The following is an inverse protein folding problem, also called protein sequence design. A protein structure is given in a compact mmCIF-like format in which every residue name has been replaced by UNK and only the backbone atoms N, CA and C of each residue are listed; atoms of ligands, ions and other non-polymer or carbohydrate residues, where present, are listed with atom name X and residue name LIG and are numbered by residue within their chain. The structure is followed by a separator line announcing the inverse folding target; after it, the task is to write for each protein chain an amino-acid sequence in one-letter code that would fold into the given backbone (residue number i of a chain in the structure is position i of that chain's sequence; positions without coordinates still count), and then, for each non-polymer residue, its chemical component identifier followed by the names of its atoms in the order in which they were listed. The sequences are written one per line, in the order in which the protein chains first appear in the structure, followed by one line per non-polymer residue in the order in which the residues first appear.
data_IF_702843637493
#
_entry.id   IF_702843637493
#
_cell.length_a   1.000
_cell.length_b   1.000
_cell.length_c   1.000
_cell.angle_alpha   90.00
_cell.angle_beta   90.00
_cell.angle_gamma   90.00
#
_symmetry.space_group_name_H-M   'P 1'
#
loop_
_entity.id
_entity.type
_entity.pdbx_description
1 polymer ?
#
# COMPACT_ATOMS: atom_id res chain seq x y z
N UNK A 1 -15.73 39.22 -5.57
CA UNK A 1 -15.06 38.50 -5.07
C UNK A 1 -14.90 36.92 -5.72
N UNK A 2 -14.73 36.85 -7.48
CA UNK A 2 -14.27 36.01 -8.43
C UNK A 2 -13.56 35.13 -7.41
N UNK A 3 -13.81 34.11 -6.92
CA UNK A 3 -13.78 32.40 -7.10
C UNK A 3 -12.82 32.02 -8.35
N UNK A 4 -11.56 32.35 -8.12
CA UNK A 4 -10.64 31.33 -9.27
C UNK A 4 -10.86 30.17 -9.23
N UNK A 5 -11.94 29.68 -10.62
CA UNK A 5 -12.01 28.08 -10.77
C UNK A 5 -10.66 27.67 -10.62
N UNK A 6 -10.02 26.90 -9.53
CA UNK A 6 -8.63 26.35 -9.70
C UNK A 6 -8.65 25.24 -11.02
N UNK A 7 -7.76 25.52 -11.98
CA UNK A 7 -8.57 25.07 -13.47
C UNK A 7 -8.08 23.47 -12.62
N UNK A 8 -8.88 22.61 -13.23
CA UNK A 8 -8.30 20.84 -13.26
C UNK A 8 -7.60 21.16 -13.73
N UNK A 9 -7.19 19.29 -13.33
CA UNK A 9 -5.89 19.27 -13.51
C UNK A 9 -6.13 18.64 -15.27
N UNK A 10 -5.45 19.09 -16.11
CA UNK A 10 -5.19 18.25 -17.67
C UNK A 10 -4.20 16.84 -17.67
N UNK A 11 -4.22 15.73 -17.86
CA UNK A 11 -3.45 14.92 -17.56
C UNK A 11 -2.87 14.35 -19.07
N UNK A 12 -3.25 15.32 -20.36
CA UNK A 12 -3.09 15.57 -21.62
C UNK A 12 -2.13 16.61 -21.90
N UNK A 13 -2.05 17.45 -20.94
CA UNK A 13 -2.03 18.67 -21.54
C UNK A 13 -0.82 19.29 -20.80
N UNK A 14 -1.20 19.47 -18.99
CA UNK A 14 -0.09 20.00 -18.39
C UNK A 14 0.96 19.25 -18.16
N UNK A 15 1.97 20.12 -17.89
CA UNK A 15 3.23 19.95 -17.43
C UNK A 15 3.68 18.63 -16.27
N UNK A 16 3.98 17.24 -16.68
CA UNK A 16 4.17 16.14 -15.94
C UNK A 16 4.69 16.43 -14.14
N UNK A 17 5.71 17.01 -14.28
CA UNK A 17 6.12 17.57 -13.35
C UNK A 17 5.39 18.68 -12.54
N UNK A 18 4.85 19.45 -12.94
CA UNK A 18 3.93 19.98 -11.84
C UNK A 18 2.37 18.91 -11.71
N UNK A 19 1.75 18.16 -12.46
CA UNK A 19 1.03 17.00 -12.17
C UNK A 19 1.24 16.14 -10.87
N UNK A 20 2.57 15.73 -11.19
CA UNK A 20 3.23 14.63 -9.72
C UNK A 20 3.46 15.30 -8.54
N UNK A 21 3.84 16.99 -8.45
CA UNK A 21 3.96 17.94 -7.56
C UNK A 21 2.56 18.42 -7.10
N UNK A 22 1.51 18.57 -7.64
CA UNK A 22 0.15 18.54 -7.22
C UNK A 22 -0.65 17.43 -6.56
N UNK A 23 -0.48 16.07 -7.32
CA UNK A 23 -1.00 14.97 -6.63
C UNK A 23 -0.38 13.97 -5.68
N UNK A 24 1.01 14.09 -5.61
CA UNK A 24 1.93 13.73 -4.24
C UNK A 24 1.68 14.21 -3.28
N UNK A 25 1.68 15.54 -2.60
CA UNK A 25 1.88 15.78 -1.69
C UNK A 25 0.12 15.54 -0.44
N UNK A 26 -0.98 15.25 -1.43
CA UNK A 26 -2.29 15.21 -0.52
C UNK A 26 -1.83 13.65 -0.36
N UNK A 27 -1.64 12.63 -0.95
CA UNK A 27 -1.71 11.08 -0.69
C UNK A 27 -0.36 11.04 0.23
N UNK A 28 1.10 11.48 -0.11
CA UNK A 28 1.68 11.45 0.85
C UNK A 28 1.56 12.07 3.33
N UNK A 29 0.51 13.04 2.84
CA UNK A 29 -0.09 13.53 4.00
C UNK A 29 -1.01 12.25 4.32
N UNK A 30 -2.21 11.93 3.51
CA UNK A 30 -2.74 10.73 3.88
C UNK A 30 -2.33 9.14 4.28
N UNK A 31 -0.75 9.08 3.79
CA UNK A 31 -0.42 7.86 4.08
C UNK A 31 0.73 7.95 5.74
N UNK A 32 1.63 9.02 5.89
CA UNK A 32 1.68 9.83 7.27
C UNK A 32 0.45 9.57 8.23
N UNK A 33 -0.58 10.37 7.70
CA UNK A 33 -1.36 10.51 8.96
C UNK A 33 -1.92 8.82 9.31
N UNK A 34 -2.41 8.08 7.98
CA UNK A 34 -2.16 6.41 8.29
C UNK A 34 -1.10 6.23 8.60
N UNK A 35 -0.29 6.05 8.91
CA UNK A 35 0.74 5.17 9.62
C UNK A 35 0.96 5.68 11.45
N UNK A 36 0.52 7.34 11.21
CA UNK A 36 0.46 7.81 12.71
C UNK A 36 -0.86 7.31 13.53
N UNK A 37 -1.87 7.31 13.40
CA UNK A 37 -2.83 6.72 13.93
C UNK A 37 -2.65 5.45 14.14
N UNK A 38 -2.07 4.26 13.01
CA UNK A 38 -1.57 3.11 13.70
C UNK A 38 -0.72 2.45 14.73
N UNK A 39 0.17 3.39 14.71
CA UNK A 39 0.79 3.70 15.94
C UNK A 39 0.19 3.77 17.53
N UNK A 40 -0.90 5.30 17.67
CA UNK A 40 -1.43 5.65 18.54
C UNK A 40 -2.25 4.65 19.03
N UNK A 41 -3.08 3.83 17.64
CA UNK A 41 -4.43 3.05 18.20
C UNK A 41 -3.22 1.36 18.98
N UNK A 42 -1.89 1.50 18.44
CA UNK A 42 -1.64 0.33 19.05
C UNK A 42 -0.84 0.83 20.57
N UNK A 43 -0.57 2.00 20.66
CA UNK A 43 -0.47 2.48 22.02
C UNK A 43 -1.33 2.58 22.83
N UNK A 44 -2.26 2.68 22.72
CA UNK A 44 -3.80 2.45 23.80
C UNK A 44 -4.05 1.25 24.01
N UNK A 45 -3.70 0.21 23.04
CA UNK A 45 -4.52 -0.77 23.42
C UNK A 45 -3.04 -1.53 24.15
N UNK A 46 -1.82 -1.07 24.18
CA UNK A 46 -0.60 -1.76 24.56
C UNK A 46 -0.74 -0.70 26.37
N UNK A 47 -0.99 0.19 26.13
CA UNK A 47 -1.30 0.99 27.79
C UNK A 47 -2.51 -0.14 28.65
N UNK A 48 -3.74 -0.75 27.47
CA UNK A 48 -4.86 -1.21 28.56
C UNK A 48 -4.73 -2.30 28.68
N UNK A 49 -3.81 -3.57 27.50
CA UNK A 49 -3.52 -4.83 27.52
C UNK A 49 -2.59 -5.89 27.04
N UNK A 50 -1.44 -6.10 27.51
CA UNK A 50 -0.33 -6.92 26.73
C UNK A 50 -1.44 -7.77 26.16
N UNK A 51 -2.66 -8.66 26.34
CA UNK A 51 -2.99 -10.00 25.64
C UNK A 51 -3.84 -9.09 24.56
N UNK A 52 -4.07 -7.91 24.68
CA UNK A 52 -4.81 -6.93 23.62
C UNK A 52 -4.05 -6.78 22.49
N UNK A 53 -2.62 -6.35 22.62
CA UNK A 53 -1.53 -5.88 21.80
C UNK A 53 -1.36 -7.42 21.61
N UNK A 54 -0.91 -8.51 21.76
CA UNK A 54 -0.85 -9.23 21.11
C UNK A 54 -2.02 -10.47 20.32
N UNK A 55 -3.07 -9.71 20.64
CA UNK A 55 -4.50 -9.71 19.92
C UNK A 55 -4.50 -9.41 18.41
N UNK A 56 -4.07 -8.05 18.45
CA UNK A 56 -3.79 -6.82 17.70
C UNK A 56 -2.87 -7.59 16.35
N UNK A 57 -1.41 -7.74 17.40
CA UNK A 57 -0.58 -8.73 16.12
C UNK A 57 -0.57 -9.74 15.54
N UNK A 58 -1.90 -10.99 16.19
CA UNK A 58 -2.20 -12.06 15.28
C UNK A 58 -3.07 -11.77 14.51
N UNK A 59 -3.97 -10.67 14.01
CA UNK A 59 -5.16 -9.94 13.28
C UNK A 59 -4.36 -9.47 12.22
N UNK A 60 -3.48 -8.65 12.74
CA UNK A 60 -2.96 -8.12 11.24
C UNK A 60 -2.48 -8.52 10.08
N UNK A 61 -2.06 -9.49 9.86
CA UNK A 61 -2.00 -10.83 8.80
C UNK A 61 -3.49 -10.39 8.01
N UNK A 62 -4.29 -10.65 8.77
CA UNK A 62 -5.61 -10.62 7.95
C UNK A 62 -6.17 -9.35 7.53
N UNK A 63 -6.31 -8.21 8.50
CA UNK A 63 -6.19 -7.00 7.72
C UNK A 63 -5.23 -6.72 6.80
N UNK A 64 -4.04 -6.85 6.95
CA UNK A 64 -3.44 -6.96 5.11
C UNK A 64 -3.95 -7.56 4.08
N UNK A 65 -4.39 -8.41 4.52
CA UNK A 65 -4.99 -9.57 2.96
C UNK A 65 -5.98 -8.56 3.17
N UNK A 66 -7.11 -8.53 3.61
CA UNK A 66 -8.43 -7.26 3.52
C UNK A 66 -7.80 -6.06 3.02
N UNK A 67 -7.10 -5.22 3.09
CA UNK A 67 -6.40 -4.07 2.69
C UNK A 67 -5.96 -4.26 1.13
N UNK A 68 -5.27 -5.95 0.89
CA UNK A 68 -4.30 -6.15 -0.59
C UNK A 68 -5.88 -6.29 -1.34
N UNK A 69 -6.94 -6.75 -1.24
CA UNK A 69 -8.18 -6.84 -1.89
C UNK A 69 -8.72 -5.86 -2.37
N UNK A 70 -9.40 -4.95 -1.45
CA UNK A 70 -9.86 -3.90 -1.54
C UNK A 70 -9.04 -2.77 -2.19
N UNK A 71 -7.74 -2.21 -2.05
CA UNK A 71 -6.90 -1.68 -2.32
C UNK A 71 -6.35 -2.23 -4.26
N UNK A 72 -6.38 -3.17 -3.70
CA UNK A 72 -6.09 -3.59 -5.44
C UNK A 72 -7.00 -3.99 -5.93
N UNK A 73 -8.44 -4.44 -6.19
CA UNK A 73 -9.36 -4.28 -6.74
C UNK A 73 -9.49 -2.26 -7.39
N UNK A 74 -9.72 -1.50 -5.93
CA UNK A 74 -9.74 -0.59 -6.36
C UNK A 74 -8.84 0.13 -7.38
N UNK A 75 -7.57 -0.08 -7.11
CA UNK A 75 -6.17 -0.01 -8.44
C UNK A 75 -6.23 -0.40 -9.87
N UNK A 76 -7.14 -1.63 -9.81
CA UNK A 76 -7.93 -1.79 -11.21
C UNK A 76 -9.24 -1.29 -11.66
N UNK A 77 -9.89 -0.88 -10.81
CA UNK A 77 -10.72 -0.05 -11.24
C UNK A 77 -10.09 2.06 -11.94
N UNK A 78 -9.66 2.46 -10.51
CA UNK A 78 -8.65 3.35 -11.22
C UNK A 78 -8.18 3.49 -12.60
N UNK A 79 -7.17 1.93 -12.66
CA UNK A 79 -6.56 1.89 -14.44
C UNK A 79 -7.57 1.94 -15.22
N UNK A 80 -9.03 1.18 -15.16
CA UNK A 80 -9.68 1.10 -16.51
C UNK A 80 -10.39 2.80 -16.40
N UNK A 81 -10.78 3.10 -15.24
CA UNK A 81 -11.38 4.33 -15.55
C UNK A 81 -10.60 5.05 -16.16
N UNK A 82 -9.35 5.12 -15.76
CA UNK A 82 -8.37 6.35 -16.73
C UNK A 82 -7.90 6.39 -17.76
N UNK A 83 -8.57 4.80 -18.38
CA UNK A 83 -7.86 4.10 -19.57
C UNK A 83 -9.73 4.85 -20.28
N UNK A 84 -10.81 4.75 -19.62
CA UNK A 84 -12.15 5.40 -20.63
C UNK A 84 -11.99 6.74 -20.44
N UNK A 85 -11.78 7.30 -19.79
CA UNK A 85 -10.81 8.96 -19.73
C UNK A 85 -10.21 9.59 -20.52
N UNK A 86 -9.22 8.72 -20.98
CA UNK A 86 -8.32 9.00 -22.41
C UNK A 86 -8.69 8.55 -23.19
N UNK A 87 -9.85 7.74 -24.03
CA UNK A 87 -10.09 7.97 -24.96
C UNK A 87 -11.52 9.00 -24.71
N UNK A 88 -12.21 9.72 -24.24
CA UNK A 88 -12.84 10.38 -23.62
C UNK A 88 -14.49 9.53 -23.55
N UNK A 89 -14.16 8.58 -23.18
CA UNK A 89 -15.10 7.56 -23.03
C UNK A 89 -15.98 7.89 -21.42
N UNK A 90 -16.24 9.16 -20.86
CA UNK A 90 -16.88 9.04 -19.77
C UNK A 90 -18.26 8.41 -18.73
N UNK A 91 -18.84 7.91 -19.82
CA UNK A 91 -20.19 6.83 -19.64
C UNK A 91 -19.51 6.01 -18.88
N UNK A 92 -18.47 4.92 -19.77
CA UNK A 92 -17.93 3.73 -19.45
C UNK A 92 -16.93 4.05 -17.89
N UNK A 93 -16.21 4.86 -18.08
CA UNK A 93 -15.44 5.45 -16.68
C UNK A 93 -16.44 6.02 -15.61
N UNK A 94 -17.74 6.15 -15.67
CA UNK A 94 -18.74 6.05 -14.99
C UNK A 94 -19.61 4.89 -14.47
N UNK A 95 -19.53 4.02 -15.29
CA UNK A 95 -19.99 2.97 -15.50
C UNK A 95 -19.10 1.44 -14.52
N UNK A 96 -17.67 1.42 -15.17
CA UNK A 96 -16.64 1.05 -14.43
C UNK A 96 -17.08 1.45 -12.81
N UNK A 97 -17.19 2.74 -12.32
CA UNK A 97 -17.23 3.48 -10.95
C UNK A 97 -18.45 2.81 -10.07
N UNK A 98 -19.32 2.57 -11.14
CA UNK A 98 -20.66 1.94 -10.69
C UNK A 98 -20.78 0.43 -10.42
N UNK A 99 -19.86 -0.32 -11.48
CA UNK A 99 -19.33 -1.70 -10.62
C UNK A 99 -18.09 -2.03 -10.13
N UNK A 100 -17.79 -0.64 -9.47
CA UNK A 100 -16.76 -0.87 -7.84
C UNK A 100 -17.67 -0.68 -6.52
N UNK A 101 -18.96 -0.65 -6.91
CA UNK A 101 -19.64 -0.34 -5.66
C UNK A 101 -20.15 -1.95 -5.46
N UNK A 102 -20.70 -2.12 -6.51
CA UNK A 102 -20.80 -3.92 -6.65
C UNK A 102 -20.31 -4.45 -5.80
N UNK A 103 -18.97 -4.25 -6.35
CA UNK A 103 -17.42 -5.17 -6.20
C UNK A 103 -16.82 -5.05 -4.63
N UNK A 104 -17.58 -3.79 -4.01
CA UNK A 104 -17.09 -3.10 -2.52
C UNK A 104 -17.65 -4.12 -1.39
N UNK A 105 -19.23 -4.21 -2.08
CA UNK A 105 -20.31 -5.20 -1.66
C UNK A 105 -19.97 -6.34 -1.60
N UNK A 106 -19.65 -6.91 -2.66
CA UNK A 106 -19.71 -8.07 -3.12
C UNK A 106 -18.19 -8.64 -1.95
N UNK A 107 -17.25 -8.13 -2.00
CA UNK A 107 -15.88 -8.29 -1.38
C UNK A 107 -16.16 -8.33 0.11
N UNK A 108 -16.49 -6.83 0.65
CA UNK A 108 -17.19 -6.97 2.29
C UNK A 108 -18.13 -8.21 2.28
N UNK A 109 -18.99 -8.61 1.61
CA UNK A 109 -20.03 -9.55 2.44
C UNK A 109 -19.49 -10.85 2.20
N UNK A 110 -18.47 -11.18 1.57
CA UNK A 110 -17.64 -12.59 1.16
C UNK A 110 -17.12 -12.51 2.18
N UNK A 111 -16.16 -11.94 2.66
CA UNK A 111 -15.01 -11.40 3.36
C UNK A 111 -15.30 -11.57 4.94
N UNK A 112 -16.73 -10.72 5.09
CA UNK A 112 -17.05 -10.95 6.09
C UNK A 112 -17.76 -12.30 6.92
N UNK A 113 -18.13 -12.73 6.18
CA UNK A 113 -18.84 -14.51 5.77
C UNK A 113 -17.92 -15.46 6.14
N UNK A 114 -16.93 -14.99 5.23
CA UNK A 114 -15.61 -15.98 6.12
C UNK A 114 -14.78 -15.66 7.22
N UNK A 115 -14.39 -14.61 7.30
CA UNK A 115 -14.07 -14.24 8.97
C UNK A 115 -14.96 -14.48 10.23
N UNK A 116 -15.81 -14.13 9.76
CA UNK A 116 -17.15 -14.69 10.89
C UNK A 116 -16.86 -15.92 11.14
N UNK A 117 -17.17 -17.33 10.56
CA UNK A 117 -16.64 -18.56 10.76
C UNK A 117 -15.06 -18.96 10.84
N UNK A 118 -14.00 -18.50 9.96
CA UNK A 118 -12.84 -18.93 10.29
C UNK A 118 -12.24 -18.41 11.66
N UNK A 119 -12.30 -17.42 11.96
CA UNK A 119 -11.54 -16.58 13.37
C UNK A 119 -11.54 -17.35 14.26
N UNK A 120 -12.35 -18.31 14.87
CA UNK A 120 -12.17 -18.74 16.03
C UNK A 120 -10.89 -20.16 15.90
N UNK A 121 -11.11 -20.82 14.56
CA UNK A 121 -10.43 -21.59 14.21
C UNK A 121 -8.79 -20.93 14.05
N UNK A 122 -8.87 -20.01 13.41
CA UNK A 122 -7.24 -18.97 13.59
C UNK A 122 -6.91 -18.43 14.74
N UNK A 123 -7.79 -17.81 15.50
CA UNK A 123 -7.41 -18.09 17.02
C UNK A 123 -6.78 -19.07 17.66
N UNK A 124 -7.26 -20.22 17.65
CA UNK A 124 -6.75 -21.47 18.32
C UNK A 124 -5.40 -21.77 17.88
N UNK A 125 -5.24 -21.67 16.84
CA UNK A 125 -4.17 -22.33 15.61
C UNK A 125 -2.80 -21.10 16.21
N UNK A 126 -2.99 -19.78 16.51
CA UNK A 126 -2.27 -18.75 16.60
C UNK A 126 -1.53 -18.62 18.31
N UNK A 127 -2.53 -18.73 19.02
CA UNK A 127 -2.17 -18.97 20.41
C UNK A 127 -2.38 -20.09 21.06
N UNK A 128 -1.69 -20.82 22.01
CA UNK A 128 -2.63 -21.46 23.32
C UNK A 128 -3.33 -20.76 24.83
N UNK A 129 -3.19 -19.38 24.66
CA UNK A 129 -3.39 -18.62 26.15
C UNK A 129 -5.33 -18.62 25.44
N UNK A 130 -6.23 -18.76 26.18
CA UNK A 130 -7.63 -18.38 26.41
C UNK A 130 -7.90 -17.32 26.46
N UNK A 131 -6.85 -16.37 27.06
CA UNK A 131 -7.33 -15.13 27.67
C UNK A 131 -7.35 -14.19 25.59
N UNK A 132 -6.02 -14.50 25.45
CA UNK A 132 -5.59 -13.89 23.54
C UNK A 132 -6.50 -14.27 22.81
N UNK A 133 -6.91 -15.92 23.02
CA UNK A 133 -8.14 -16.20 21.72
C UNK A 133 -9.06 -15.33 21.71
N UNK A 134 -9.93 -15.23 23.22
CA UNK A 134 -11.28 -14.24 23.02
C UNK A 134 -11.35 -13.19 22.71
N UNK A 135 -10.08 -12.55 22.82
CA UNK A 135 -9.36 -11.00 22.61
C UNK A 135 -9.13 -11.30 20.64
N UNK A 136 -8.99 -11.80 20.78
CA UNK A 136 -8.88 -12.33 18.95
C UNK A 136 -9.92 -12.14 18.16
N UNK A 137 -10.58 -13.45 18.91
CA UNK A 137 -11.88 -13.87 18.35
C UNK A 137 -12.87 -11.79 18.33
N UNK A 138 -12.81 -11.92 19.38
CA UNK A 138 -13.76 -10.54 19.94
C UNK A 138 -13.27 -9.11 18.61
N UNK A 139 -11.79 -8.81 18.62
CA UNK A 139 -11.13 -8.12 17.70
C UNK A 139 -11.63 -8.05 16.51
N UNK A 140 -11.18 -9.39 16.31
CA UNK A 140 -11.04 -9.78 14.49
C UNK A 140 -12.34 -9.85 13.85
N UNK A 141 -13.52 -10.36 14.66
CA UNK A 141 -14.92 -10.58 14.36
C UNK A 141 -15.82 -8.98 14.15
N UNK A 142 -15.11 -8.29 14.81
CA UNK A 142 -15.88 -6.48 15.10
C UNK A 142 -15.17 -5.86 13.51
N UNK A 143 -13.67 -6.01 13.53
CA UNK A 143 -12.73 -5.31 12.50
C UNK A 143 -13.21 -5.88 10.97
N UNK A 144 -13.32 -7.42 10.79
CA UNK A 144 -13.93 -8.04 10.02
C UNK A 144 -14.88 -7.99 9.30
N UNK A 145 -16.07 -8.34 10.38
CA UNK A 145 -17.40 -8.32 9.93
C UNK A 145 -18.17 -6.78 9.33
N UNK A 146 -17.64 -5.52 10.35
CA UNK A 146 -17.84 -4.36 9.89
C UNK A 146 -17.00 -3.37 9.12
N UNK A 147 -16.41 -4.46 8.55
CA UNK A 147 -14.83 -3.95 7.44
C UNK A 147 -15.81 -3.22 6.19
N UNK A 148 -17.69 -2.93 5.90
CA UNK A 148 -17.54 -2.35 4.87
C UNK A 148 -16.88 -1.00 4.68
N UNK A 149 -17.16 -0.13 5.34
CA UNK A 149 -16.38 1.18 5.60
C UNK A 149 -14.68 1.23 5.26
N UNK A 150 -14.35 0.56 5.00
CA UNK A 150 -12.52 -0.05 4.48
C UNK A 150 -13.01 -0.66 2.89
N UNK A 151 -14.09 -1.04 2.65
CA UNK A 151 -14.26 -1.95 1.24
C UNK A 151 -14.70 -0.60 0.06
N UNK A 152 -15.78 0.63 0.63
CA UNK A 152 -16.66 1.33 -0.11
C UNK A 152 -15.35 2.33 0.09
N UNK A 153 -14.42 2.86 1.35
CA UNK A 153 -13.86 4.03 1.41
C UNK A 153 -12.51 3.45 0.04
N UNK A 154 -12.32 3.10 0.25
CA UNK A 154 -11.07 2.27 -0.76
C UNK A 154 -11.36 2.30 -1.80
N UNK A 155 -12.71 1.88 -2.64
CA UNK A 155 -12.90 2.15 -4.04
C UNK A 155 -13.45 3.32 -4.54
N UNK A 156 -13.76 4.27 -3.65
CA UNK A 156 -14.27 5.07 -3.85
C UNK A 156 -13.46 6.23 -3.49
N UNK A 157 -12.15 6.07 -3.46
CA UNK A 157 -10.76 6.51 -3.28
C UNK A 157 -10.59 6.98 -4.31
N UNK A 158 -10.17 5.29 -4.86
CA UNK A 158 -9.33 4.96 -6.39
C UNK A 158 -10.38 5.49 -7.06
N UNK A 159 -11.76 5.63 -7.32
CA UNK A 159 -12.85 6.51 -8.67
C UNK A 159 -12.01 7.86 -8.51
N UNK A 160 -12.28 8.80 -7.18
CA UNK A 160 -11.71 9.94 -7.43
C UNK A 160 -9.90 10.09 -7.88
N UNK A 161 -9.28 9.22 -7.75
CA UNK A 161 -7.68 9.35 -7.74
C UNK A 161 -7.76 9.43 -9.59
N UNK A 162 -8.83 8.12 -9.91
CA UNK A 162 -8.46 8.05 -10.96
C UNK A 162 -9.04 9.58 -12.31
N UNK A 163 -9.35 10.40 -11.29
CA UNK A 163 -9.79 11.62 -11.96
C UNK A 163 -9.22 12.69 -11.79
N UNK A 164 -7.93 12.87 -10.91
CA UNK A 164 -6.51 13.44 -10.07
C UNK A 164 -7.17 14.14 -9.00
N UNK A 165 -8.28 13.84 -8.44
CA UNK A 165 -8.61 14.21 -7.33
C UNK A 165 -8.19 13.67 -6.01
N UNK A 166 -7.25 14.14 -5.67
CA UNK A 166 -6.38 13.36 -4.29
C UNK A 166 -6.80 14.01 -2.94
N UNK A 167 -7.48 15.32 -3.15
CA UNK A 167 -7.62 16.28 -1.81
C UNK A 167 -8.85 15.46 -0.86
N UNK A 168 -9.15 14.91 -1.70
CA UNK A 168 -11.20 14.26 -0.91
C UNK A 168 -10.33 13.47 -0.45
N UNK A 169 -10.29 12.12 -0.91
CA UNK A 169 -9.59 10.79 -0.32
C UNK A 169 -8.62 11.32 0.65
N UNK A 170 -7.63 12.38 0.65
CA UNK A 170 -6.51 12.60 1.81
C UNK A 170 -7.40 13.67 2.98
N UNK A 171 -8.19 13.81 3.12
CA UNK A 171 -9.27 14.91 3.90
C UNK A 171 -10.00 13.49 4.55
N UNK A 172 -10.26 12.37 3.80
CA UNK A 172 -11.74 11.52 4.37
C UNK A 172 -10.80 11.09 5.24
N UNK A 173 -9.14 10.23 4.42
CA UNK A 173 -8.37 9.58 5.44
C UNK A 173 -8.23 10.21 6.89
N UNK A 174 -7.60 11.63 6.86
CA UNK A 174 -7.38 12.70 8.14
C UNK A 174 -8.80 12.66 8.70
N UNK A 175 -9.89 12.56 8.75
CA UNK A 175 -10.22 12.56 9.06
C UNK A 175 -11.80 11.38 9.75
N UNK A 176 -10.64 10.17 9.00
CA UNK A 176 -11.38 8.79 10.00
C UNK A 176 -10.46 8.49 10.87
N UNK A 177 -8.93 9.21 10.44
CA UNK A 177 -7.90 8.63 11.52
C UNK A 177 -8.46 9.54 12.99
N UNK A 178 -8.74 11.15 12.68
CA UNK A 178 -8.91 11.77 14.20
C UNK A 178 -10.21 11.09 14.41
N UNK A 179 -11.46 10.24 13.73
CA UNK A 179 -12.59 10.01 14.88
C UNK A 179 -12.11 8.82 15.67
N UNK A 180 -10.90 8.06 14.99
CA UNK A 180 -10.41 6.91 15.33
C UNK A 180 -10.06 7.07 16.84
N UNK A 181 -8.85 8.07 16.33
CA UNK A 181 -7.55 8.64 17.12
C UNK A 181 -9.06 9.06 18.87
N UNK A 182 -9.89 10.19 18.33
CA UNK A 182 -10.54 9.95 19.69
C UNK A 182 -11.75 9.57 20.33
N UNK A 183 -12.22 8.46 19.32
CA UNK A 183 -12.95 6.97 20.40
C UNK A 183 -11.90 5.98 20.37
N UNK A 184 -11.03 6.19 20.61
CA UNK A 184 -9.85 4.76 20.96
C UNK A 184 -10.01 5.53 22.59
N UNK A 185 -9.21 6.25 23.13
CA UNK A 185 -9.30 6.45 24.86
C UNK A 185 -10.82 6.13 25.02
N UNK A 186 -11.63 6.75 24.37
CA UNK A 186 -13.29 7.10 24.99
C UNK A 186 -13.76 5.34 25.12
N UNK A 187 -13.35 4.63 24.37
CA UNK A 187 -14.08 3.36 24.53
C UNK A 187 -13.31 2.35 25.08
N UNK A 188 -11.74 2.57 24.96
CA UNK A 188 -11.03 1.18 25.28
C UNK A 188 -11.12 1.24 26.68
N UNK A 189 -11.12 2.79 27.48
CA UNK A 189 -10.98 3.28 28.68
C UNK A 189 -12.23 3.36 29.31
N UNK A 190 -13.48 3.44 28.51
CA UNK A 190 -14.76 3.76 29.47
C UNK A 190 -14.83 5.17 30.03
N UNK A 191 -13.93 6.09 29.33
CA UNK A 191 -14.03 7.59 29.04
C UNK A 191 -15.49 8.31 29.49
N UNK A 192 -15.86 9.27 30.36
CA UNK A 192 -16.89 9.46 30.67
C UNK A 192 -18.43 9.18 30.43
N UNK A 193 -18.94 9.30 29.88
CA UNK A 193 -20.53 8.34 30.14
C UNK A 193 -20.17 7.31 28.77
N UNK A 194 -19.30 7.05 28.49
CA UNK A 194 -18.87 5.38 27.57
C UNK A 194 -18.91 4.29 28.27
N UNK A 195 -19.17 3.04 27.69
CA UNK A 195 -18.48 2.08 28.72
C UNK A 195 -17.24 1.72 28.61
N UNK A 196 -16.51 1.11 29.38
CA UNK A 196 -15.13 0.37 29.06
C UNK A 196 -15.29 -1.08 28.44
N UNK A 197 -15.08 -0.98 27.45
CA UNK A 197 -15.24 -2.01 26.40
C UNK A 197 -13.75 -2.47 26.09
N UNK A 198 -12.57 -2.25 26.43
CA UNK A 198 -11.68 -2.65 26.07
C UNK A 198 -10.66 -2.89 24.61
N UNK A 199 -10.42 -4.28 24.33
CA UNK A 199 -10.32 -4.26 22.95
C UNK A 199 -11.43 -4.42 21.86
N UNK A 200 -12.41 -4.02 21.81
CA UNK A 200 -13.71 -4.26 21.50
C UNK A 200 -13.91 -2.90 21.26
N UNK A 201 -13.99 -1.88 22.20
CA UNK A 201 -14.12 -0.75 22.04
C UNK A 201 -12.87 0.16 20.70
N UNK A 202 -11.35 -0.73 20.95
CA UNK A 202 -10.64 -0.08 19.68
C UNK A 202 -11.37 -0.49 18.48
N UNK A 203 -11.25 -1.81 18.31
CA UNK A 203 -11.99 -2.43 17.21
C UNK A 203 -13.41 -2.02 16.82
N UNK A 204 -14.41 -0.55 17.51
CA UNK A 204 -15.44 -0.75 17.37
C UNK A 204 -14.81 1.02 16.49
N UNK A 205 -13.85 1.78 17.24
CA UNK A 205 -13.38 2.79 16.96
C UNK A 205 -12.61 3.04 15.31
N UNK A 206 -11.91 2.05 15.11
CA UNK A 206 -11.32 1.62 14.15
C UNK A 206 -12.56 1.64 12.66
N UNK A 207 -13.71 0.89 12.74
CA UNK A 207 -14.50 0.85 12.10
C UNK A 207 -15.06 1.94 11.85
N UNK A 208 -15.23 3.01 13.33
CA UNK A 208 -16.63 4.06 13.11
C UNK A 208 -15.04 4.82 12.42
N UNK A 209 -13.84 5.23 12.53
CA UNK A 209 -12.97 5.62 11.56
C UNK A 209 -13.76 5.59 10.26
N UNK A 210 -13.06 4.13 9.60
CA UNK A 210 -13.34 4.08 8.68
C UNK A 210 -14.62 4.40 7.94
N UNK A 211 -15.82 4.16 8.64
CA UNK A 211 -17.27 4.64 8.08
C UNK A 211 -17.12 6.01 7.76
N UNK A 212 -16.46 7.09 8.92
CA UNK A 212 -16.37 8.25 8.39
C UNK A 212 -15.58 8.66 7.40
N UNK A 213 -14.50 7.61 7.06
CA UNK A 213 -14.06 8.36 5.74
C UNK A 213 -14.67 8.14 4.53
N UNK A 214 -15.51 6.70 4.37
CA UNK A 214 -16.53 6.47 3.24
C UNK A 214 -17.45 7.60 2.94
N UNK A 215 -17.57 7.89 3.78
CA UNK A 215 -18.79 8.74 3.77
C UNK A 215 -18.42 9.86 3.39
N UNK A 216 -17.22 10.51 3.39
CA UNK A 216 -16.60 11.94 2.89
C UNK A 216 -16.25 11.81 1.49
N UNK A 217 -15.71 10.56 0.86
CA UNK A 217 -15.53 9.79 -0.55
C UNK A 217 -17.05 9.57 -1.25
N UNK A 218 -18.12 9.02 -0.14
CA UNK A 218 -19.48 8.57 -0.96
C UNK A 218 -20.01 9.94 -2.04
N UNK A 219 -20.30 10.93 -1.65
CA UNK A 219 -20.67 11.77 -2.46
C UNK A 219 -20.33 12.05 -4.13
N UNK A 220 -18.89 11.58 -4.22
CA UNK A 220 -18.48 12.01 -5.10
C UNK A 220 -17.90 10.71 -5.90
N UNK A 221 -17.56 9.45 -5.00
CA UNK A 221 -16.80 7.88 -5.31
C UNK A 221 -18.23 7.19 -5.56
N UNK A 222 -19.42 7.25 -5.27
CA UNK A 222 -20.51 6.72 -5.46
C UNK A 222 -21.28 7.20 -7.33
N UNK A 223 -20.93 5.93 -8.06
CA UNK A 223 -21.75 6.41 -9.23
C UNK A 223 -22.51 5.19 -9.76
N UNK A 224 -23.39 5.52 -10.15
CA UNK A 224 -24.30 4.93 -10.67
C UNK A 224 -24.33 3.47 -11.77
N UNK A 225 -24.23 2.34 -10.93
CA UNK A 225 -24.02 1.35 -11.58
C UNK A 225 -24.78 1.13 -13.57
N UNK A 226 -24.22 0.41 -14.27
CA UNK A 226 -24.66 0.07 -15.68
C UNK A 226 -25.85 -1.47 -15.28
N UNK A 227 -26.23 -1.80 -16.37
CA UNK A 227 -27.25 -3.00 -16.19
C UNK A 227 -26.39 -4.14 -16.20
N UNK A 228 -26.78 -4.95 -15.19
CA UNK A 228 -25.65 -6.72 -14.73
C UNK A 228 -26.06 -7.26 -15.43
N UNK A 229 -26.73 -6.69 -16.85
CA UNK A 229 -25.38 -7.82 -18.19
C UNK A 229 -23.95 -7.28 -18.47
N UNK A 230 -23.76 -6.30 -18.13
CA UNK A 230 -22.41 -6.01 -18.28
C UNK A 230 -21.57 -5.65 -17.13
N UNK A 231 -21.96 -6.72 -15.93
CA UNK A 231 -20.98 -6.67 -15.16
C UNK A 231 -19.57 -7.70 -15.01
N UNK A 232 -20.22 -8.64 -15.86
CA UNK A 232 -18.95 -9.86 -16.09
C UNK A 232 -17.95 -9.02 -17.25
N UNK A 233 -18.27 -8.60 -18.22
CA UNK A 233 -16.84 -7.94 -19.17
C UNK A 233 -16.07 -6.98 -18.07
N UNK A 234 -16.96 -5.90 -17.27
CA UNK A 234 -16.05 -5.30 -16.40
C UNK A 234 -15.42 -5.51 -15.36
N UNK A 235 -15.80 -6.68 -14.38
CA UNK A 235 -15.64 -7.49 -13.50
C UNK A 235 -14.28 -8.05 -13.91
N UNK A 236 -14.08 -8.71 -15.17
CA UNK A 236 -12.84 -9.42 -15.87
C UNK A 236 -11.73 -8.44 -16.06
N UNK A 237 -12.02 -7.40 -16.55
CA UNK A 237 -10.90 -6.49 -16.99
C UNK A 237 -10.62 -5.74 -15.81
N UNK A 238 -11.20 -5.18 -15.07
CA UNK A 238 -11.24 -4.60 -13.25
C UNK A 238 -10.05 -5.58 -12.67
N UNK A 239 -10.41 -6.95 -12.19
CA UNK A 239 -9.34 -7.71 -11.72
C UNK A 239 -8.40 -8.13 -12.57
N UNK A 240 -7.98 -8.29 -14.26
CA UNK A 240 -6.70 -8.16 -14.90
C UNK A 240 -5.99 -6.84 -14.67
N UNK A 241 -6.62 -5.96 -14.29
CA UNK A 241 -5.60 -4.82 -14.42
C UNK A 241 -5.30 -4.84 -12.72
N UNK A 242 -6.52 -5.16 -11.97
CA UNK A 242 -5.81 -5.08 -10.51
C UNK A 242 -4.88 -5.59 -9.57
N UNK A 243 -4.91 -7.41 -10.13
CA UNK A 243 -4.48 -8.69 -9.73
C UNK A 243 -3.42 -8.10 -9.67
N UNK A 244 -2.22 -7.74 -10.28
CA UNK A 244 -0.75 -7.45 -10.01
C UNK A 244 -0.92 -6.38 -8.86
N UNK A 245 -1.74 -5.83 -8.46
CA UNK A 245 -1.49 -5.12 -7.08
C UNK A 245 -1.65 -5.57 -5.87
N UNK A 246 -2.75 -6.87 -6.00
CA UNK A 246 -3.41 -7.08 -4.67
C UNK A 246 -2.02 -8.46 -4.66
N UNK A 247 -1.76 -8.68 -5.65
CA UNK A 247 -0.88 -9.64 -5.70
C UNK A 247 0.49 -9.26 -5.05
N UNK A 248 1.58 -8.10 -5.46
CA UNK A 248 2.20 -7.09 -5.04
C UNK A 248 1.88 -6.84 -3.50
N UNK A 249 0.88 -6.22 -2.57
CA UNK A 249 0.66 -5.98 -1.42
C UNK A 249 1.01 -7.64 -0.20
N UNK A 250 0.38 -8.48 -1.02
CA UNK A 250 0.18 -10.05 -0.50
C UNK A 250 1.85 -10.27 -0.25
N UNK A 251 2.26 -10.23 -1.62
CA UNK A 251 3.65 -11.03 -1.57
C UNK A 251 4.26 -10.01 -0.59
N UNK A 252 4.05 -8.94 -0.49
CA UNK A 252 5.17 -8.13 0.71
C UNK A 252 5.13 -8.86 2.03
N UNK A 253 4.09 -9.25 2.62
CA UNK A 253 3.75 -10.41 3.79
C UNK A 253 4.71 -11.29 3.55
N UNK A 254 4.28 -12.14 2.80
CA UNK A 254 4.83 -13.33 2.62
C UNK A 254 6.75 -13.02 2.54
N UNK A 255 7.57 -12.26 2.00
CA UNK A 255 8.73 -12.06 1.83
C UNK A 255 9.28 -11.75 3.37
N UNK A 256 8.72 -10.91 3.54
CA UNK A 256 8.78 -10.44 5.13
C UNK A 256 8.90 -11.66 5.84
N UNK A 257 8.04 -12.49 6.08
CA UNK A 257 8.05 -13.51 7.08
C UNK A 257 8.95 -14.91 6.36
N UNK A 258 9.25 -14.97 5.13
CA UNK A 258 10.47 -15.47 4.70
C UNK A 258 11.60 -15.12 5.41
N UNK A 259 11.84 -14.15 5.10
CA UNK A 259 13.05 -13.36 6.00
C UNK A 259 13.48 -13.29 7.28
N UNK A 260 12.50 -13.43 8.27
CA UNK A 260 12.09 -13.20 9.86
C UNK A 260 12.71 -14.66 10.24
N UNK A 261 12.09 -15.62 8.99
CA UNK A 261 12.57 -17.35 9.31
C UNK A 261 13.99 -17.51 9.56
N UNK A 262 14.59 -16.79 8.24
CA UNK A 262 16.23 -17.36 7.91
C UNK A 262 16.96 -16.12 9.14
N UNK A 263 15.96 -15.63 9.77
CA UNK A 263 17.29 -14.48 10.59
C UNK A 263 16.91 -15.37 11.90
N UNK A 264 15.69 -15.81 12.08
CA UNK A 264 15.72 -16.72 13.70
C UNK A 264 16.72 -17.92 13.44
N UNK A 265 17.09 -18.57 12.82
CA UNK A 265 18.03 -19.16 12.49
C UNK A 265 19.48 -18.76 13.75
N UNK A 266 19.53 -17.27 13.24
CA UNK A 266 21.05 -16.75 13.34
C UNK A 266 20.53 -15.98 15.02
N UNK A 267 20.06 -14.96 15.61
CA UNK A 267 19.81 -14.66 16.93
C UNK A 267 18.42 -13.95 16.80
N UNK A 268 17.30 -13.93 17.99
CA UNK A 268 16.27 -12.98 18.19
C UNK A 268 16.50 -11.54 17.98
N UNK A 269 17.64 -11.16 18.05
CA UNK A 269 18.13 -9.58 17.88
C UNK A 269 18.44 -9.12 16.28
N UNK A 270 18.76 -10.33 15.42
CA UNK A 270 18.61 -9.97 13.90
C UNK A 270 17.34 -9.91 13.78
N UNK A 271 16.53 -10.67 14.09
CA UNK A 271 14.95 -10.40 14.05
C UNK A 271 14.45 -9.12 13.81
N UNK A 272 14.47 -8.89 15.41
CA UNK A 272 14.33 -7.38 15.67
C UNK A 272 15.26 -6.34 14.97
N UNK A 273 16.71 -6.35 14.55
CA UNK A 273 16.46 -5.42 13.75
C UNK A 273 15.92 -5.37 12.44
N UNK A 274 15.81 -6.19 11.71
CA UNK A 274 15.10 -6.09 10.33
C UNK A 274 13.08 -5.50 10.93
N UNK A 275 12.50 -5.86 11.86
CA UNK A 275 11.82 -5.69 12.43
C UNK A 275 11.95 -4.28 12.45
N UNK A 276 12.88 -3.41 13.05
CA UNK A 276 13.03 -2.05 13.21
C UNK A 276 13.26 -1.16 11.89
N UNK A 277 13.67 -2.03 11.21
CA UNK A 277 14.48 -1.23 9.32
C UNK A 277 12.86 -1.31 9.39
N UNK A 278 12.04 -2.06 9.17
CA UNK A 278 10.49 -2.03 8.58
C UNK A 278 9.72 -0.77 9.01
N UNK A 279 10.14 -0.68 10.18
CA UNK A 279 9.32 0.57 10.90
C UNK A 279 9.51 1.93 10.22
N UNK A 280 10.45 1.98 10.37
CA UNK A 280 11.68 2.92 9.34
C UNK A 280 11.55 3.32 7.97
N UNK A 281 11.31 2.01 7.55
CA UNK A 281 11.03 1.69 6.07
C UNK A 281 9.59 2.11 6.04
N UNK A 282 8.85 2.48 6.60
CA UNK A 282 6.91 3.12 6.13
C UNK A 282 7.33 3.84 6.35
N UNK A 283 8.21 4.72 6.87
CA UNK A 283 8.17 6.59 6.87
C UNK A 283 8.79 6.77 5.98
N UNK A 284 9.98 6.36 5.57
CA UNK A 284 10.86 6.61 4.79
C UNK A 284 10.14 6.45 3.33
N UNK A 285 9.55 5.33 3.40
CA UNK A 285 8.99 4.97 1.57
C UNK A 285 7.09 5.45 1.48
N UNK A 286 7.01 6.48 2.43
CA UNK A 286 5.99 7.44 2.06
C UNK A 286 6.02 7.74 0.27
N UNK A 287 6.81 8.85 0.10
CA UNK A 287 7.47 9.47 -0.85
C UNK A 287 6.61 8.59 -1.89
N UNK A 288 7.37 7.20 -1.62
CA UNK A 288 7.86 6.01 -3.12
C UNK A 288 6.01 5.82 -3.14
N UNK A 289 5.32 5.80 -2.10
CA UNK A 289 4.14 4.75 -2.33
C UNK A 289 3.02 5.81 -2.79
N UNK A 290 3.17 7.20 -2.79
CA UNK A 290 2.69 8.18 -3.07
C UNK A 290 2.39 8.30 -4.68
N UNK A 291 4.29 8.53 -5.09
CA UNK A 291 4.48 8.21 -6.20
C UNK A 291 4.09 7.11 -7.61
N UNK A 292 3.60 5.98 -6.71
CA UNK A 292 3.28 4.73 -7.39
C UNK A 292 1.64 4.97 -7.54
N UNK A 293 1.36 5.66 -6.44
CA UNK A 293 -0.17 5.89 -6.62
C UNK A 293 -0.92 6.90 -7.62
N UNK A 294 -0.20 7.90 -8.09
CA UNK A 294 -0.15 9.35 -8.84
C UNK A 294 -0.02 8.98 -10.06
N UNK A 295 0.87 8.11 -10.80
CA UNK A 295 1.49 7.74 -11.73
C UNK A 295 0.61 6.69 -12.79
N UNK A 296 -0.30 6.13 -11.94
CA UNK A 296 -1.17 5.09 -12.12
C UNK A 296 -2.24 5.76 -12.77
N UNK A 297 -3.37 6.62 -12.49
CA UNK A 297 -4.56 7.73 -13.64
C UNK A 297 -3.40 8.09 -14.18
N UNK A 298 -2.33 9.06 -14.14
CA UNK A 298 -1.67 9.88 -15.87
C UNK A 298 -1.08 8.73 -16.73
N UNK A 299 -0.40 7.48 -16.50
CA UNK A 299 0.13 6.78 -17.25
C UNK A 299 -0.89 6.02 -17.89
N UNK A 300 -1.98 5.72 -17.71
CA UNK A 300 -3.75 5.00 -18.06
C UNK A 300 -4.08 5.87 -19.56
N UNK A 301 -4.14 7.21 -18.45
CA UNK A 301 -5.15 7.91 -19.02
C UNK A 301 -4.01 8.15 -20.32
N UNK A 302 -3.28 8.67 -20.50
CA UNK A 302 -2.10 8.98 -21.71
C UNK A 302 -1.96 7.69 -22.60
N UNK A 303 -1.98 7.08 -22.31
CA UNK A 303 -1.73 5.46 -22.96
C UNK A 303 -3.10 5.33 -23.57
N UNK A 304 -3.87 5.27 -23.18
CA UNK A 304 -5.45 5.03 -24.14
C UNK A 304 -5.62 6.26 -24.76
N UNK A 305 -5.44 7.91 -24.39
CA UNK A 305 -5.30 8.71 -25.52
C UNK A 305 -4.00 8.61 -26.76
N UNK A 306 -3.45 7.52 -26.69
CA UNK A 306 -2.31 6.88 -27.69
C UNK A 306 -0.85 7.82 -27.14
N UNK A 307 -0.53 8.86 -26.19
CA UNK A 307 0.55 9.94 -25.87
C UNK A 307 1.42 9.30 -25.57
N UNK A 308 2.19 8.18 -26.02
CA UNK A 308 3.02 7.42 -25.31
C UNK A 308 4.48 8.02 -24.60
N UNK A 309 4.70 9.04 -25.63
CA UNK A 309 5.71 9.94 -25.28
C UNK A 309 5.86 10.82 -23.49
N UNK A 310 4.15 10.67 -23.52
CA UNK A 310 4.11 11.28 -21.84
C UNK A 310 4.11 10.32 -20.97
N UNK A 311 4.04 8.86 -21.07
CA UNK A 311 4.13 7.99 -20.25
C UNK A 311 5.30 7.53 -20.37
N UNK A 312 6.33 7.21 -21.30
CA UNK A 312 7.83 7.41 -20.91
C UNK A 312 8.18 8.74 -20.11
N UNK A 313 7.75 9.90 -20.35
CA UNK A 313 8.34 11.02 -19.54
C UNK A 313 7.49 10.77 -17.96
N UNK A 314 6.41 10.39 -17.99
CA UNK A 314 5.51 10.23 -16.49
C UNK A 314 6.75 9.24 -15.82
N UNK A 315 7.04 8.43 -16.57
CA UNK A 315 8.09 6.97 -15.74
C UNK A 315 9.27 7.70 -15.33
N UNK A 316 10.23 8.65 -16.40
CA UNK A 316 11.15 9.02 -16.21
C UNK A 316 11.07 9.84 -15.33
N UNK A 317 10.22 11.02 -14.98
CA UNK A 317 9.75 12.27 -13.71
C UNK A 317 9.47 10.87 -12.69
N UNK A 318 9.23 10.53 -12.72
CA UNK A 318 8.75 9.53 -11.47
C UNK A 318 9.83 9.02 -10.55
N UNK A 319 10.71 8.50 -11.58
CA UNK A 319 11.55 7.67 -11.12
C UNK A 319 12.60 9.00 -10.59
N UNK A 320 13.02 9.67 -11.70
CA UNK A 320 14.32 10.60 -10.84
C UNK A 320 13.51 11.31 -9.90
N UNK A 321 12.15 12.08 -9.54
CA UNK A 321 11.48 12.52 -8.35
C UNK A 321 11.78 11.31 -7.08
N UNK A 322 11.21 10.03 -7.38
CA UNK A 322 11.52 8.94 -6.24
C UNK A 322 12.74 8.93 -5.85
N UNK A 323 13.76 8.75 -6.30
CA UNK A 323 15.21 8.83 -6.38
C UNK A 323 15.71 10.24 -5.25
N UNK A 324 15.28 11.11 -5.83
CA UNK A 324 16.23 12.31 -5.45
C UNK A 324 14.96 12.28 -3.71
N UNK A 325 13.75 11.84 -3.13
CA UNK A 325 13.42 11.68 -2.37
C UNK A 325 13.59 10.72 -1.13
N UNK A 326 14.26 9.46 -2.38
CA UNK A 326 14.68 8.24 -1.06
C UNK A 326 16.01 8.91 -0.81
N UNK A 327 16.86 9.58 -1.74
CA UNK A 327 18.23 10.18 -0.79
C UNK A 327 18.41 10.56 0.12
N UNK A 328 16.97 11.05 1.10
CA UNK A 328 16.65 11.81 2.74
C UNK A 328 17.25 10.45 3.38
N UNK A 329 16.20 9.25 2.57
CA UNK A 329 16.49 8.10 3.30
C UNK A 329 17.79 7.47 3.37
N UNK A 330 18.61 7.08 2.42
CA UNK A 330 19.84 6.75 2.08
C UNK A 330 20.55 8.14 3.10
N UNK A 331 21.00 9.26 3.24
CA UNK A 331 21.32 10.16 3.89
C UNK A 331 21.18 9.67 5.22
N UNK A 332 19.60 9.44 5.81
CA UNK A 332 19.87 9.03 7.36
C UNK A 332 20.70 7.96 7.54
N UNK A 333 20.29 6.89 6.65
CA UNK A 333 20.45 5.18 7.22
C UNK A 333 21.63 5.17 6.81
N UNK A 334 22.77 6.26 6.48
CA UNK A 334 24.04 6.27 6.49
C UNK A 334 24.74 6.63 7.60
N UNK A 335 24.17 8.22 7.63
CA UNK A 335 24.89 9.48 8.85
C UNK A 335 24.55 9.06 10.08
N UNK A 336 23.40 8.24 10.49
CA UNK A 336 22.56 8.41 11.71
C UNK A 336 21.61 7.07 12.26
N UNK A 337 22.80 5.75 11.47
CA UNK A 337 21.83 4.52 11.70
C UNK A 337 21.81 4.02 13.63
N UNK A 338 23.22 4.48 13.95
CA UNK A 338 22.48 3.92 15.72
C UNK A 338 22.01 4.86 16.23
N UNK A 339 21.66 6.22 16.20
CA UNK A 339 20.08 6.85 16.54
C UNK A 339 18.91 6.41 16.27
N UNK A 340 19.09 5.93 15.41
CA UNK A 340 17.55 5.37 14.31
C UNK A 340 17.55 3.76 14.89
N UNK A 341 18.50 3.14 15.39
CA UNK A 341 18.18 1.85 15.87
C UNK A 341 18.13 2.25 17.73
N UNK A 342 18.39 2.94 17.96
CA UNK A 342 18.60 3.18 19.66
C UNK A 342 17.58 4.06 20.15
N UNK A 343 16.63 4.77 18.93
CA UNK A 343 15.04 5.23 19.36
C UNK A 343 14.16 4.60 19.85
N UNK A 344 13.92 2.40 19.27
CA UNK A 344 13.39 1.96 19.33
C UNK A 344 14.21 0.68 20.52
N UNK A 345 15.50 0.58 20.66
CA UNK A 345 15.81 -0.54 21.52
C UNK A 345 17.17 0.16 22.46
N UNK A 346 17.38 -0.53 23.31
CA UNK A 346 18.55 -0.10 24.05
C UNK A 346 19.49 -1.47 24.41
N UNK A 347 19.29 -2.14 23.71
CA UNK A 347 19.99 -3.62 23.52
C UNK A 347 21.07 -3.25 22.36
N UNK A 348 22.34 -3.50 22.71
CA UNK A 348 23.41 -3.11 22.34
C UNK A 348 24.10 -3.70 21.31
N UNK A 349 23.25 -4.80 20.76
CA UNK A 349 23.56 -6.01 19.70
C UNK A 349 22.77 -5.80 19.18
N UNK A 350 21.33 -5.54 19.37
CA UNK A 350 20.19 -4.84 18.47
C UNK A 350 20.74 -3.76 17.55
N UNK A 351 21.34 -2.62 18.04
CA UNK A 351 21.64 -1.42 17.49
C UNK A 351 23.01 -2.10 16.55
N UNK A 352 23.93 -2.65 17.31
CA UNK A 352 25.37 -3.64 16.17
C UNK A 352 24.47 -3.64 14.77
N UNK A 353 23.63 -4.69 14.89
CA UNK A 353 23.44 -5.50 14.12
C UNK A 353 22.17 -4.34 13.22
N UNK A 354 21.63 -3.54 13.60
CA UNK A 354 20.60 -3.11 12.51
C UNK A 354 21.45 -1.99 12.29
N UNK A 355 22.16 -1.25 12.60
CA UNK A 355 23.29 0.03 12.31
C UNK A 355 23.88 -0.81 11.09
N UNK A 356 24.67 -1.58 10.91
CA UNK A 356 25.26 -2.77 9.89
C UNK A 356 24.32 -2.85 8.51
N UNK A 357 23.08 -3.66 9.31
CA UNK A 357 21.79 -3.64 8.05
C UNK A 357 21.44 -2.53 7.44
N UNK A 358 21.10 -1.09 8.16
CA UNK A 358 20.69 0.04 7.52
C UNK A 358 21.65 0.41 6.70
N UNK A 359 22.83 0.73 7.04
CA UNK A 359 24.06 0.91 6.19
C UNK A 359 23.68 0.47 4.41
N UNK A 360 24.05 -1.31 4.45
CA UNK A 360 23.55 -1.79 3.71
C UNK A 360 22.74 -1.82 2.68
N UNK A 361 21.53 -1.74 3.41
CA UNK A 361 20.10 -1.75 3.06
C UNK A 361 20.32 -0.58 2.09
N UNK A 362 20.51 0.74 2.55
CA UNK A 362 20.38 2.16 2.17
C UNK A 362 20.72 1.80 0.60
N UNK A 363 21.91 1.56 0.26
CA UNK A 363 22.57 1.28 -0.87
C UNK A 363 21.28 0.67 -1.94
N UNK A 364 20.46 0.22 -1.44
CA UNK A 364 19.24 -0.67 -2.26
C UNK A 364 17.88 0.24 -2.78
N UNK A 365 17.72 1.11 -2.08
CA UNK A 365 16.72 2.71 -1.99
C UNK A 365 17.11 3.42 -3.05
N UNK A 366 17.83 3.18 -4.37
CA UNK A 366 18.07 4.06 -5.23
C UNK A 366 17.44 3.22 -6.38
N UNK A 367 18.15 1.75 -6.69
CA UNK A 367 17.66 0.64 -7.71
C UNK A 367 15.67 0.34 -7.15
N UNK A 368 15.79 0.78 -5.77
CA UNK A 368 14.51 0.17 -5.15
C UNK A 368 13.37 1.16 -5.70
N UNK A 369 13.76 2.31 -6.49
CA UNK A 369 12.71 3.50 -7.12
C UNK A 369 12.41 2.91 -8.23
N UNK A 370 13.15 2.62 -9.13
CA UNK A 370 12.98 1.69 -10.10
C UNK A 370 12.03 0.51 -10.19
N UNK A 371 12.84 -0.96 -9.02
CA UNK A 371 11.92 -2.03 -9.34
C UNK A 371 10.79 -1.89 -8.87
N UNK A 372 10.25 -1.24 -8.12
CA UNK A 372 8.56 -0.89 -7.62
C UNK A 372 7.86 0.59 -8.46
N UNK A 373 8.54 0.73 -9.33
CA UNK A 373 7.71 1.77 -10.49
C UNK A 373 7.36 0.94 -11.73
N UNK A 374 8.77 0.16 -11.92
CA UNK A 374 8.03 -0.75 -13.46
C UNK A 374 7.35 -1.85 -12.93
N UNK A 375 6.94 -2.18 -11.83
CA UNK A 375 4.97 -3.23 -11.82
C UNK A 375 4.06 -2.21 -11.67
N UNK A 376 4.25 -1.00 -11.40
CA UNK A 376 3.13 0.24 -11.49
C UNK A 376 2.63 0.72 -13.13
N UNK A 377 4.06 0.79 -13.64
CA UNK A 377 3.79 1.47 -14.81
C UNK A 377 3.26 0.14 -16.02
N UNK A 378 3.77 -1.14 -15.81
CA UNK A 378 2.87 -2.14 -16.35
C UNK A 378 1.95 -2.25 -16.21
N UNK A 379 1.25 -2.06 -14.62
CA UNK A 379 0.06 -2.28 -14.61
C UNK A 379 -0.81 -1.36 -14.88
N UNK A 380 -0.28 -0.07 -15.19
CA UNK A 380 -0.84 1.18 -15.70
C UNK A 380 -1.40 1.04 -17.16
N UNK A 381 -0.17 0.20 -18.17
CA UNK A 381 -0.79 0.41 -19.87
C UNK A 381 -0.86 -0.73 -19.77
N UNK A 382 -1.66 -1.60 -18.53
CA UNK A 382 -2.77 -2.86 -19.37
C UNK A 382 -1.77 -4.04 -19.36
N UNK A 383 -0.57 -3.82 -19.12
CA UNK A 383 0.62 -5.40 -18.98
C UNK A 383 0.34 -5.79 -17.60
N UNK A 384 -0.66 -6.58 -17.59
CA UNK A 384 -0.57 -7.15 -15.94
C UNK A 384 0.24 -8.29 -15.86
N UNK A 385 0.87 -9.12 -16.80
CA UNK A 385 1.61 -10.47 -17.05
C UNK A 385 3.00 -9.64 -16.56
N UNK A 386 3.74 -8.83 -17.40
CA UNK A 386 4.60 -8.00 -16.81
C UNK A 386 4.81 -7.32 -15.79
N UNK A 387 3.69 -6.77 -14.73
CA UNK A 387 3.69 -6.77 -13.54
C UNK A 387 3.37 -7.31 -12.91
N UNK A 388 3.23 -8.52 -12.78
CA UNK A 388 2.77 -9.71 -11.57
C UNK A 388 4.05 -10.22 -11.78
N UNK A 389 5.21 -10.58 -13.00
CA UNK A 389 6.10 -11.12 -13.35
C UNK A 389 7.64 -10.31 -12.33
N UNK A 390 7.28 -9.02 -12.14
CA UNK A 390 8.63 -8.24 -11.57
C UNK A 390 8.00 -8.63 -10.50
N UNK A 391 6.98 -8.28 -9.79
CA UNK A 391 6.67 -8.39 -8.24
C UNK A 391 7.05 -10.04 -8.00
N UNK A 392 7.01 -11.03 -8.61
CA UNK A 392 7.11 -12.55 -8.11
C UNK A 392 8.32 -12.60 -8.08
N UNK A 393 9.08 -12.19 -9.33
CA UNK A 393 10.54 -12.37 -9.15
C UNK A 393 11.18 -11.37 -8.24
N UNK A 394 10.95 -10.26 -7.87
CA UNK A 394 12.00 -9.37 -6.64
C UNK A 394 10.66 -9.86 -5.13
N UNK A 395 10.00 -10.45 -5.05
CA UNK A 395 9.80 -11.50 -3.52
C UNK A 395 9.61 -12.51 -3.57
N UNK A 396 9.36 -13.22 -4.36
CA UNK A 396 9.02 -15.00 -4.33
C UNK A 396 10.57 -15.06 -4.89
N UNK A 397 11.14 -14.71 -5.59
CA UNK A 397 12.01 -15.70 -6.33
C UNK A 397 13.70 -15.13 -6.09
N UNK A 398 13.68 -14.03 -5.87
CA UNK A 398 14.76 -13.02 -5.52
C UNK A 398 14.98 -12.98 -3.59
N UNK A 399 13.74 -12.34 -3.14
CA UNK A 399 14.39 -12.02 -1.48
C UNK A 399 14.42 -13.10 -0.80
N UNK A 400 13.17 -14.26 -0.97
CA UNK A 400 13.26 -15.31 0.45
C UNK A 400 14.77 -16.55 -0.24
N UNK A 401 14.98 -16.86 -1.73
CA UNK A 401 15.77 -17.67 -1.96
C UNK A 401 17.30 -17.18 -2.28
N UNK A 402 17.03 -16.14 -2.47
CA UNK A 402 18.54 -15.32 -1.96
C UNK A 402 19.09 -15.31 -0.90
N UNK A 403 18.29 -14.47 0.26
CA UNK A 403 18.15 -14.73 1.03
C UNK A 403 18.69 -15.60 2.21
N UNK A 404 18.46 -16.97 1.69
CA UNK A 404 18.72 -18.04 2.06
C UNK A 404 19.95 -18.32 1.76
N UNK A 405 20.56 -18.49 1.08
CA UNK A 405 21.82 -18.65 -0.22
C UNK A 405 22.54 -17.57 0.81
N UNK A 406 22.69 -16.72 0.76
CA UNK A 406 23.47 -15.47 1.02
C UNK A 406 23.53 -15.48 2.94
N UNK A 407 22.52 -16.40 3.72
CA UNK A 407 22.92 -16.60 5.01
C UNK A 407 23.29 -17.70 5.77
N UNK A 408 23.66 -18.59 4.55
CA UNK A 408 25.34 -19.51 4.40
C UNK A 408 26.48 -19.14 4.79
N UNK A 409 26.81 -18.00 4.45
CA UNK A 409 28.21 -17.24 4.61
C UNK A 409 28.19 -15.90 5.63
N UNK A 410 26.97 -15.97 6.45
CA UNK A 410 27.10 -15.04 7.51
C UNK A 410 25.76 -14.11 7.44
N UNK A 411 25.66 -13.80 8.85
CA UNK A 411 24.21 -12.74 8.87
C UNK A 411 24.67 -11.53 8.40
N UNK A 412 26.19 -10.67 8.06
CA UNK A 412 26.71 -9.73 7.56
C UNK A 412 26.13 -10.12 6.34
N UNK A 413 26.02 -11.27 5.35
CA UNK A 413 26.00 -11.36 4.09
C UNK A 413 24.61 -11.75 3.89
N UNK A 414 23.98 -11.84 4.93
CA UNK A 414 22.53 -11.44 4.51
C UNK A 414 21.81 -10.39 4.32
N UNK A 415 22.24 -9.23 4.61
CA UNK A 415 21.74 -8.37 4.19
C UNK A 415 22.17 -7.47 2.77
N UNK A 416 22.57 -8.24 2.10
CA UNK A 416 23.02 -7.95 0.78
C UNK A 416 21.86 -8.50 -0.25
N UNK A 417 20.94 -9.68 0.30
CA UNK A 417 19.55 -9.88 -0.47
C UNK A 417 19.21 -8.85 -0.38
N UNK A 418 19.22 -7.28 0.33
CA UNK A 418 17.99 -5.73 -0.18
C UNK A 418 19.17 -5.26 -1.58
N UNK A 419 20.51 -5.22 -1.27
CA UNK A 419 21.07 -4.49 -2.91
C UNK A 419 20.67 -5.27 -4.14
N UNK A 420 21.01 -7.06 -3.96
CA UNK A 420 20.83 -7.68 -4.98
C UNK A 420 20.21 -7.87 -5.65
N UNK A 421 18.77 -7.79 -4.69
CA UNK A 421 17.72 -7.92 -5.60
C UNK A 421 16.89 -7.05 -5.96
N UNK A 422 17.37 -5.70 -5.91
CA UNK A 422 16.41 -4.52 -6.32
C UNK A 422 17.41 -4.43 -7.51
N UNK A 423 19.09 -4.55 -7.35
CA UNK A 423 19.76 -4.24 -9.03
C UNK A 423 18.89 -5.30 -9.42
N UNK A 424 18.96 -6.86 -9.54
CA UNK A 424 18.22 -7.59 -10.21
C UNK A 424 17.31 -7.14 -11.29
N UNK A 425 16.09 -6.74 -10.24
CA UNK A 425 14.09 -6.29 -10.56
C UNK A 425 14.74 -5.29 -11.60
N UNK A 426 15.51 -4.07 -10.98
CA UNK A 426 15.54 -2.96 -11.80
C UNK A 426 16.24 -3.15 -13.10
N UNK A 427 17.41 -4.07 -13.95
CA UNK A 427 17.82 -4.36 -14.22
C UNK A 427 16.86 -5.34 -15.55
N UNK A 428 16.08 -6.43 -14.84
CA UNK A 428 15.00 -7.51 -15.62
C UNK A 428 13.68 -6.19 -16.03
N UNK A 429 13.73 -5.16 -14.82
CA UNK A 429 12.59 -4.21 -15.82
C UNK A 429 12.76 -3.30 -16.58
N UNK A 430 13.88 -2.60 -16.57
CA UNK A 430 14.63 -2.26 -17.73
C UNK A 430 14.58 -2.77 -19.04
N UNK A 431 14.96 -3.91 -19.36
CA UNK A 431 14.91 -5.38 -20.02
C UNK A 431 13.75 -5.16 -21.05
N UNK A 432 12.76 -5.50 -19.68
CA UNK A 432 11.17 -5.55 -20.33
C UNK A 432 10.69 -4.11 -20.64
N UNK A 433 11.35 -3.56 -20.58
CA UNK A 433 10.75 -1.60 -20.67
C UNK A 433 11.11 -1.30 -22.26
N UNK A 434 12.75 -1.76 -22.52
CA UNK A 434 13.15 -1.54 -23.84
C UNK A 434 12.55 -2.67 -25.27
N UNK A 435 12.60 -3.72 -24.48
CA UNK A 435 11.94 -4.95 -25.14
C UNK A 435 10.27 -4.36 -25.52
N UNK A 436 9.73 -3.96 -24.78
CA UNK A 436 8.72 -3.64 -25.05
C UNK A 436 8.17 -2.28 -26.27
N UNK A 437 7.42 -2.07 -27.21
CA UNK A 437 7.14 -1.27 -27.91
C UNK A 437 7.17 0.47 -27.67
N UNK A 438 7.59 0.42 -26.39
CA UNK A 438 7.97 2.02 -25.81
C UNK A 438 9.42 2.07 -25.85
N UNK A 439 9.93 1.17 -25.85
CA UNK A 439 11.55 1.27 -25.74
C UNK A 439 11.96 1.42 -27.01
N UNK A 440 11.82 0.32 -28.11
CA UNK A 440 11.71 0.23 -29.12
C UNK A 440 11.58 1.67 -30.13
N UNK A 441 10.71 2.69 -29.66
CA UNK A 441 10.54 4.20 -30.70
C UNK A 441 11.22 5.07 -30.01
N UNK A 442 11.66 4.90 -28.21
CA UNK A 442 12.77 5.95 -28.26
C UNK A 442 13.87 5.66 -28.44
N UNK A 443 14.26 4.70 -29.01
CA UNK A 443 16.12 4.18 -29.63
C UNK A 443 15.90 4.77 -30.63
N UNK A 444 14.90 4.75 -31.90
CA UNK A 444 14.79 5.16 -33.50
C UNK A 444 14.18 6.46 -33.50
N UNK A 445 13.97 6.85 -32.25
CA UNK A 445 13.81 8.34 -32.80
C UNK A 445 14.08 9.61 -31.89
N UNK A 446 15.44 9.79 -32.47
CA UNK A 446 16.16 10.15 -33.02
C UNK A 446 16.81 10.90 -34.40
N UNK A 447 16.01 10.85 -35.33
CA UNK A 447 16.00 11.15 -36.87
C UNK A 447 14.86 12.14 -37.33
N UNK A 448 15.15 12.86 -37.41
CA UNK A 448 14.19 14.19 -37.92
C UNK A 448 12.52 14.55 -37.13
#
# INVERSE_FOLDING_TARGET
MDRVKKKELDFGNDKIFSILLRLAPPVMLAQLIQALYNIIDSFFIGNYSESGLTALSIIYPIQLLMIALAVGTGVGINTLMAHFLGVDNKEKSDETAGVGNFLAFAMWFVFALICWFIMPFYAQISTNSHEIIEEVIVYGRIVCVFSFGLFFESIWTKVMQATGNMKIPMIAQIAGAFVNIALDPLLIFGIGFFPELGIAGAAIATVVGQIAAALIVMEKGCKRSPKISKYKEYIKRIYHLGFPNILMQSAYTLYIFGLNLILKGFSDQAVTALGLYYKWQTIFFIPLGAMQTCIVPVISFNYSAGNRERCGKTLKDSVILGMVLMLIGVLCFEIMPDVLMGTFSKDSEVIRIGSYALRVIAVSFIPMVTSLIFPVFFQAIGSAFKSSALTILRTIVLFVPLGWVLAHFGLESFWFTFPITEVITTAVGFIMYSKSRFGRRLSNGYTI
#
